data_IF_333299532544
#
_entry.id   IF_333299532544
#
_cell.length_a   1.000
_cell.length_b   1.000
_cell.length_c   1.000
_cell.angle_alpha   90.00
_cell.angle_beta   90.00
_cell.angle_gamma   90.00
#
_symmetry.space_group_name_H-M   'P 1'
#
loop_
_entity.id
_entity.type
_entity.pdbx_description
1 polymer ?
#
# COMPACT_ATOMS: atom_id res chain seq x y z
N UNK A 1 7.96 -8.99 1.26
CA UNK A 1 8.81 -9.03 2.76
C UNK A 1 8.52 -9.91 3.84
N UNK A 2 9.20 -10.99 4.04
CA UNK A 2 9.38 -11.96 4.66
C UNK A 2 10.33 -12.13 5.45
N UNK A 3 9.85 -12.49 7.02
CA UNK A 3 11.09 -12.51 8.00
C UNK A 3 11.74 -13.81 7.82
N UNK A 4 12.54 -14.24 8.23
CA UNK A 4 13.75 -15.59 7.85
C UNK A 4 13.68 -15.87 8.66
N UNK A 5 12.88 -15.71 10.10
CA UNK A 5 12.79 -16.37 11.44
C UNK A 5 11.76 -17.80 10.87
N UNK A 6 12.16 -19.45 10.85
CA UNK A 6 11.26 -20.23 10.96
C UNK A 6 9.99 -20.39 11.47
N UNK A 7 8.88 -20.57 10.85
CA UNK A 7 7.44 -21.00 11.52
C UNK A 7 7.96 -22.12 11.88
N UNK A 8 8.94 -22.93 13.47
CA UNK A 8 8.98 -24.41 13.92
C UNK A 8 7.55 -24.82 13.73
N UNK A 9 7.10 -25.62 13.29
CA UNK A 9 5.49 -26.10 13.52
C UNK A 9 5.31 -26.21 14.62
N UNK A 10 4.23 -25.42 15.71
CA UNK A 10 3.94 -25.56 17.19
C UNK A 10 2.63 -25.63 16.42
N UNK A 11 1.55 -26.60 17.20
CA UNK A 11 0.22 -27.10 16.52
C UNK A 11 -0.67 -25.54 17.29
N UNK A 12 0.09 -24.17 16.83
CA UNK A 12 -0.51 -23.43 18.04
C UNK A 12 -1.29 -22.14 16.98
N UNK A 13 -2.55 -22.44 16.32
CA UNK A 13 -3.19 -21.25 15.84
C UNK A 13 -3.11 -20.41 15.00
N UNK A 14 -1.87 -20.32 14.33
CA UNK A 14 -1.42 -19.66 13.42
C UNK A 14 -1.70 -20.50 12.05
N UNK A 15 -2.12 -20.23 11.59
CA UNK A 15 -3.20 -20.40 9.85
C UNK A 15 -1.37 -21.23 9.26
N UNK A 16 -0.92 -22.28 9.11
CA UNK A 16 0.19 -22.82 8.27
C UNK A 16 0.46 -22.11 6.90
N UNK A 17 -0.30 -21.36 6.37
CA UNK A 17 -0.28 -20.61 5.12
C UNK A 17 -0.01 -19.00 5.10
N UNK A 18 0.21 -18.52 6.98
CA UNK A 18 0.43 -17.26 7.05
C UNK A 18 2.40 -16.63 7.06
N UNK A 19 3.12 -17.47 6.38
CA UNK A 19 3.99 -16.74 6.22
C UNK A 19 4.75 -15.36 6.21
N UNK A 20 3.80 -14.40 5.43
CA UNK A 20 3.91 -12.97 5.12
C UNK A 20 4.25 -12.07 6.25
N UNK A 21 5.00 -11.61 6.33
CA UNK A 21 5.67 -10.44 7.74
C UNK A 21 4.98 -9.69 8.09
N UNK A 22 3.98 -8.71 6.96
CA UNK A 22 3.81 -7.68 7.39
C UNK A 22 2.31 -7.45 6.37
N UNK A 23 2.86 -8.35 5.61
CA UNK A 23 2.04 -8.06 3.86
C UNK A 23 1.43 -6.66 3.72
N UNK A 24 2.23 -5.90 3.43
CA UNK A 24 2.23 -4.51 3.27
C UNK A 24 1.33 -4.29 1.91
N UNK A 25 0.65 -3.54 1.89
CA UNK A 25 -0.89 -2.80 0.58
C UNK A 25 -0.30 -1.54 0.49
N UNK A 26 -0.89 -1.31 -0.86
CA UNK A 26 -1.31 0.29 -0.50
C UNK A 26 -2.36 0.47 -1.26
N UNK A 27 -3.13 1.40 -1.44
CA UNK A 27 -4.26 1.57 -1.86
C UNK A 27 -4.06 3.18 -2.58
N UNK A 28 -5.25 3.88 -3.40
CA UNK A 28 -4.95 5.03 -4.04
C UNK A 28 -6.22 5.24 -3.77
N UNK A 29 -6.42 6.47 -3.16
CA UNK A 29 -8.07 7.51 -3.18
C UNK A 29 -8.85 7.33 -4.55
N UNK A 30 -9.59 7.05 -4.95
CA UNK A 30 -10.76 7.21 -6.16
C UNK A 30 -10.84 8.74 -6.00
N UNK A 31 -11.25 9.16 -7.46
CA UNK A 31 -11.21 10.50 -8.40
C UNK A 31 -12.35 11.11 -7.73
N UNK A 32 -13.63 10.39 -7.03
CA UNK A 32 -14.61 11.25 -6.47
C UNK A 32 -14.73 10.86 -4.74
N UNK A 33 -13.75 9.99 -4.30
CA UNK A 33 -13.73 9.84 -3.12
C UNK A 33 -13.23 10.56 -1.82
N UNK A 34 -13.84 11.08 -1.01
CA UNK A 34 -13.35 12.14 -0.19
C UNK A 34 -12.19 11.60 0.81
N UNK A 35 -11.48 12.26 1.73
CA UNK A 35 -10.42 11.75 2.18
C UNK A 35 -11.17 10.75 3.43
N UNK A 36 -11.98 11.42 4.29
CA UNK A 36 -12.80 10.54 5.06
C UNK A 36 -13.20 9.07 4.86
N UNK A 37 -13.72 9.26 3.25
CA UNK A 37 -14.53 7.90 2.87
C UNK A 37 -13.31 6.71 2.46
N UNK A 38 -11.67 7.42 1.74
CA UNK A 38 -10.94 6.85 1.39
C UNK A 38 -10.35 6.18 2.84
N UNK A 39 -9.93 7.02 3.79
CA UNK A 39 -9.28 6.26 5.35
C UNK A 39 -10.73 5.25 5.48
N UNK A 40 -11.87 5.46 5.82
CA UNK A 40 -12.91 4.29 6.19
C UNK A 40 -12.93 3.19 5.23
N UNK A 41 -12.18 3.50 4.00
CA UNK A 41 -12.75 2.20 3.24
C UNK A 41 -11.24 1.31 3.10
N UNK A 42 -10.08 1.74 3.49
CA UNK A 42 -8.82 1.40 3.82
C UNK A 42 -8.74 0.56 5.21
N UNK A 43 -9.65 1.42 6.00
CA UNK A 43 -10.04 0.61 7.48
C UNK A 43 -10.54 -0.46 7.38
N UNK A 44 -11.57 -0.42 6.66
CA UNK A 44 -12.28 -1.76 6.98
C UNK A 44 -11.51 -2.89 5.43
N UNK A 45 -10.93 -2.82 4.59
CA UNK A 45 -10.40 -3.42 4.33
C UNK A 45 -9.13 -3.74 4.90
N UNK A 46 -8.46 -3.10 5.71
CA UNK A 46 -7.23 -3.53 6.65
C UNK A 46 -8.09 -4.92 7.50
N UNK A 47 -9.32 -4.64 8.15
CA UNK A 47 -10.03 -5.89 9.19
C UNK A 47 -10.64 -6.85 8.54
N UNK A 48 -11.10 -6.71 6.92
CA UNK A 48 -11.59 -7.68 6.25
C UNK A 48 -10.39 -8.73 5.88
N UNK A 49 -9.41 -8.60 5.27
CA UNK A 49 -8.38 -9.10 5.40
C UNK A 49 -7.65 -9.72 6.72
N UNK A 50 -7.69 -9.40 7.90
CA UNK A 50 -7.65 -9.52 9.05
C UNK A 50 -8.10 -10.87 9.48
N UNK A 51 -9.99 -10.72 8.64
CA UNK A 51 -10.66 -12.01 9.24
C UNK A 51 -10.75 -13.03 8.08
N UNK A 52 -9.81 -12.93 6.49
CA UNK A 52 -9.59 -13.76 5.92
C UNK A 52 -11.37 -13.50 4.94
N UNK A 53 -11.73 -12.54 5.28
CA UNK A 53 -12.63 -12.38 4.65
C UNK A 53 -12.54 -11.57 3.24
N UNK A 54 -13.19 -12.19 2.42
CA UNK A 54 -12.65 -11.54 1.08
C UNK A 54 -12.97 -9.74 0.79
N UNK A 55 -11.79 -9.07 0.75
CA UNK A 55 -11.71 -7.73 0.78
C UNK A 55 -12.59 -7.17 -0.23
N UNK A 56 -13.00 -6.28 0.04
CA UNK A 56 -14.40 -5.31 -0.66
C UNK A 56 -13.29 -4.78 -2.04
N UNK A 57 -12.80 -5.59 -2.54
CA UNK A 57 -12.33 -4.28 -4.00
C UNK A 57 -13.43 -3.68 -4.55
N UNK A 58 -13.88 -2.64 -4.26
CA UNK A 58 -14.84 -1.91 -5.14
C UNK A 58 -13.96 -2.15 -6.71
N UNK A 59 -15.12 -1.90 -8.05
CA UNK A 59 -14.02 -1.41 -9.14
C UNK A 59 -13.88 0.44 -9.41
N UNK A 60 -12.26 -0.05 -9.26
CA UNK A 60 -12.17 0.95 -9.76
C UNK A 60 -11.00 1.14 -11.29
N UNK A 61 -11.97 1.60 -12.20
CA UNK A 61 -11.02 1.71 -13.29
C UNK A 61 -9.57 2.21 -13.58
N UNK A 62 -9.21 1.50 -14.62
CA UNK A 62 -8.09 1.72 -14.88
C UNK A 62 -6.57 1.40 -14.94
N UNK A 63 -6.66 0.21 -13.34
CA UNK A 63 -5.91 -0.58 -13.24
C UNK A 63 -5.20 -1.64 -13.80
N UNK A 64 -4.15 -2.23 -14.12
CA UNK A 64 -3.76 -3.53 -14.89
C UNK A 64 -4.21 -4.53 -14.01
N UNK A 65 -3.61 -4.67 -12.95
CA UNK A 65 -3.87 -6.28 -12.40
C UNK A 65 -5.05 -6.45 -11.12
N UNK A 66 -5.50 -4.68 -10.45
CA UNK A 66 -6.43 -4.36 -9.74
C UNK A 66 -6.52 -4.99 -8.16
N UNK A 67 -6.70 -4.26 -7.17
CA UNK A 67 -6.66 -4.90 -5.58
C UNK A 67 -6.71 -5.92 -5.03
N UNK A 68 -7.42 -6.54 -5.86
CA UNK A 68 -7.46 -8.27 -5.08
C UNK A 68 -6.07 -9.14 -5.65
N UNK A 69 -5.80 -8.86 -7.14
CA UNK A 69 -4.99 -9.62 -7.40
C UNK A 69 -3.36 -9.13 -7.27
N UNK A 70 -3.19 -7.85 -7.29
CA UNK A 70 -1.57 -7.14 -6.87
C UNK A 70 -1.21 -7.60 -5.61
N UNK A 71 -2.02 -8.36 -4.86
CA UNK A 71 -1.91 -8.39 -3.09
C UNK A 71 -1.10 -9.79 -3.29
N UNK A 72 -0.55 -10.15 -4.03
CA UNK A 72 0.35 -12.02 -4.32
C UNK A 72 1.63 -11.91 -4.58
N UNK A 73 1.85 -12.49 -3.48
CA UNK A 73 3.88 -12.29 -3.61
C UNK A 73 4.43 -11.12 -2.70
N UNK A 74 5.60 -11.13 -2.36
CA UNK A 74 7.05 -10.81 -1.86
C UNK A 74 6.63 -9.15 -2.16
N UNK A 75 6.21 -8.80 -3.18
CA UNK A 75 6.66 -7.64 -4.29
C UNK A 75 5.35 -7.10 -4.87
N UNK A 76 4.75 -5.98 -4.60
CA UNK A 76 3.43 -5.28 -4.24
C UNK A 76 3.48 -4.39 -5.86
N UNK A 77 2.61 -4.95 -7.18
CA UNK A 77 2.63 -3.65 -7.87
C UNK A 77 1.95 -3.75 -8.96
N UNK A 78 1.35 -2.54 -9.24
CA UNK A 78 0.23 -2.63 -10.09
C UNK A 78 0.35 -1.07 -11.22
N UNK A 79 0.07 -0.97 -12.56
CA UNK A 79 -0.01 -0.16 -12.86
C UNK A 79 -1.84 0.75 -13.27
N UNK A 80 -1.66 2.00 -13.22
CA UNK A 80 -3.06 2.70 -13.41
C UNK A 80 -2.83 3.27 -15.05
N UNK A 81 -3.73 3.43 -15.42
CA UNK A 81 -3.89 3.91 -17.14
C UNK A 81 -4.95 4.66 -16.98
N UNK A 82 -4.92 6.31 -17.51
CA UNK A 82 -6.18 7.32 -17.69
C UNK A 82 -5.75 8.57 -17.64
N UNK A 83 -6.52 9.59 -18.03
CA UNK A 83 -5.97 11.39 -18.12
C UNK A 83 -5.51 11.91 -16.56
N UNK A 84 -4.30 12.80 -17.36
CA UNK A 84 -3.56 13.66 -16.11
C UNK A 84 -4.70 13.96 -15.68
N UNK A 85 -5.78 14.27 -15.41
CA UNK A 85 -6.73 15.31 -14.92
C UNK A 85 -7.24 14.34 -13.82
N UNK A 86 -7.76 12.87 -14.21
CA UNK A 86 -8.07 11.82 -13.52
C UNK A 86 -6.93 11.10 -12.31
N UNK A 87 -5.33 11.32 -12.85
CA UNK A 87 -4.44 11.27 -11.91
C UNK A 87 -4.29 11.98 -10.54
N UNK A 88 -4.90 13.11 -11.01
CA UNK A 88 -4.40 14.48 -10.09
C UNK A 88 -5.50 14.37 -9.35
N UNK A 89 -6.88 13.98 -9.76
CA UNK A 89 -7.90 14.13 -8.70
C UNK A 89 -7.86 12.70 -7.76
N UNK A 90 -6.63 12.11 -7.82
CA UNK A 90 -6.46 10.52 -7.14
C UNK A 90 -5.99 11.19 -5.59
N UNK A 91 -4.72 12.02 -6.32
CA UNK A 91 -3.85 12.67 -5.12
C UNK A 91 -3.34 12.19 -3.87
N UNK A 92 -3.39 10.71 -3.68
CA UNK A 92 -3.50 10.69 -2.00
C UNK A 92 -3.33 9.04 -2.80
N UNK A 93 -2.04 8.47 -1.71
CA UNK A 93 -1.77 7.12 -1.92
C UNK A 93 -1.30 7.10 -0.30
N UNK A 94 -2.32 5.61 -0.14
CA UNK A 94 -1.53 5.11 1.85
C UNK A 94 -0.80 3.47 1.28
N UNK A 95 0.09 3.29 2.32
CA UNK A 95 0.98 2.02 2.53
C UNK A 95 0.44 1.85 3.67
N UNK A 96 -0.04 0.51 3.63
CA UNK A 96 -0.60 -0.04 4.82
C UNK A 96 -0.30 -1.82 5.45
N UNK A 97 -0.09 -2.12 6.36
CA UNK A 97 -0.48 -3.61 6.66
C UNK A 97 -1.72 -4.24 6.57
N UNK A 98 -1.54 -5.37 6.50
CA UNK A 98 -3.10 -6.20 5.94
C UNK A 98 -2.95 -7.41 7.11
N UNK A 99 -2.07 -7.43 7.94
CA UNK A 99 -1.78 -8.55 8.84
C UNK A 99 -0.31 -9.53 8.57
N UNK A 100 0.18 -10.16 9.21
CA UNK A 100 1.57 -11.18 8.61
C UNK A 100 1.61 -11.29 10.16
N UNK A 101 2.46 -12.31 10.02
CA UNK A 101 2.85 -13.18 11.50
C UNK A 101 3.20 -11.69 12.91
N UNK A 102 3.74 -11.04 13.02
CA UNK A 102 4.23 -10.10 13.43
C UNK A 102 3.69 -10.12 14.57
N UNK A 103 2.33 -9.75 14.27
CA UNK A 103 1.08 -9.46 15.30
C UNK A 103 0.61 -10.34 16.48
N UNK A 104 0.73 -11.21 15.82
CA UNK A 104 -0.01 -12.67 16.09
C UNK A 104 1.06 -13.73 17.02
N UNK A 105 2.11 -12.96 16.89
CA UNK A 105 3.08 -13.62 18.20
C UNK A 105 3.92 -12.40 19.60
N UNK A 106 3.26 -12.08 20.16
CA UNK A 106 3.49 -11.52 21.57
C UNK A 106 5.01 -11.94 21.63
N UNK A 107 4.94 -13.10 21.92
CA UNK A 107 6.23 -13.93 22.47
C UNK A 107 7.66 -13.22 21.27
N UNK A 108 7.33 -13.00 20.38
CA UNK A 108 8.61 -12.33 19.88
C UNK A 108 8.48 -10.58 19.92
N UNK A 109 7.83 -10.10 20.66
CA UNK A 109 8.43 -8.83 21.03
C UNK A 109 8.65 -7.53 19.59
N UNK A 110 8.02 -8.60 18.44
CA UNK A 110 8.11 -7.76 17.05
C UNK A 110 7.18 -6.34 16.55
N UNK A 111 6.01 -6.32 17.60
CA UNK A 111 5.33 -5.03 17.08
C UNK A 111 5.98 -4.13 17.78
N UNK A 112 7.33 -4.13 18.24
CA UNK A 112 7.53 -2.44 18.50
C UNK A 112 8.53 -1.97 17.61
N UNK A 113 8.65 -2.62 16.30
CA UNK A 113 9.78 -2.94 15.61
C UNK A 113 9.31 -1.87 14.38
N UNK A 114 9.96 -0.63 13.78
CA UNK A 114 9.60 -0.13 12.67
C UNK A 114 10.05 -1.19 11.43
N UNK A 115 8.73 -0.97 10.51
CA UNK A 115 9.25 -1.53 9.25
C UNK A 115 9.80 -0.81 7.85
N UNK A 116 10.85 -1.32 7.75
CA UNK A 116 11.18 -0.64 6.62
C UNK A 116 10.61 -0.69 5.06
N UNK A 117 10.14 -0.30 4.36
CA UNK A 117 9.80 -0.21 3.23
C UNK A 117 10.12 0.96 2.27
N UNK A 118 9.77 0.10 0.84
CA UNK A 118 10.26 1.07 -0.74
C UNK A 118 9.10 1.16 -1.13
N UNK A 119 8.81 2.81 -1.66
CA UNK A 119 7.94 2.68 -2.12
C UNK A 119 8.48 3.49 -3.73
N UNK A 120 8.10 2.83 -4.70
CA UNK A 120 8.84 3.51 -6.06
C UNK A 120 7.28 3.73 -6.94
N UNK A 121 7.34 4.99 -7.33
CA UNK A 121 6.42 5.54 -8.27
C UNK A 121 7.09 5.60 -9.69
N UNK A 122 6.26 5.36 -10.66
CA UNK A 122 6.70 5.93 -12.20
C UNK A 122 5.19 6.86 -12.59
N UNK A 123 5.85 7.84 -13.36
CA UNK A 123 4.69 8.87 -14.23
C UNK A 123 5.33 8.30 -15.63
N UNK A 124 4.20 7.81 -16.42
CA UNK A 124 4.67 7.76 -17.49
C UNK A 124 3.18 8.83 -18.17
N UNK A 125 3.65 9.93 -19.06
CA UNK A 125 2.82 10.89 -20.47
C UNK A 125 3.52 10.89 -21.44
N UNK A 126 2.60 10.03 -22.14
CA UNK A 126 3.76 9.93 -24.00
C UNK A 126 3.26 11.48 -24.44
N UNK A 127 2.15 11.92 -24.31
CA UNK A 127 1.56 12.77 -24.78
C UNK A 127 2.21 14.39 -24.27
N UNK A 128 2.64 14.32 -23.46
CA UNK A 128 3.26 15.60 -22.56
C UNK A 128 4.46 15.75 -23.39
N UNK A 129 4.91 16.75 -23.61
CA UNK A 129 5.93 17.65 -24.49
C UNK A 129 6.55 17.96 -23.51
N UNK A 130 6.55 18.50 -22.46
CA UNK A 130 7.43 18.57 -21.21
C UNK A 130 8.20 17.94 -20.50
N UNK A 131 9.18 18.44 -20.09
CA UNK A 131 10.10 17.53 -19.03
C UNK A 131 9.38 17.48 -17.60
N UNK A 132 8.85 16.10 -17.46
CA UNK A 132 7.96 15.77 -16.56
C UNK A 132 8.87 15.78 -14.82
N UNK A 133 10.22 15.14 -15.35
CA UNK A 133 11.47 15.04 -14.16
C UNK A 133 11.78 16.20 -14.13
N UNK A 134 12.09 17.01 -14.85
CA UNK A 134 12.65 18.71 -14.14
C UNK A 134 11.82 19.38 -13.56
N UNK A 135 10.30 19.25 -13.82
CA UNK A 135 9.07 19.96 -13.22
C UNK A 135 9.13 19.16 -11.54
N UNK A 136 9.21 18.20 -12.15
CA UNK A 136 8.80 17.13 -10.42
C UNK A 136 9.97 17.42 -9.35
N UNK A 137 11.07 17.62 -9.88
CA UNK A 137 12.36 17.14 -9.05
C UNK A 137 12.54 18.73 -8.77
N UNK A 138 12.16 19.73 -9.41
CA UNK A 138 12.18 21.66 -9.19
C UNK A 138 11.01 21.29 -7.89
N UNK A 139 9.75 20.78 -7.87
CA UNK A 139 9.03 20.71 -7.00
C UNK A 139 9.22 20.44 -5.56
N UNK A 140 9.96 19.05 -5.58
CA UNK A 140 10.16 17.85 -4.65
C UNK A 140 11.43 19.01 -3.81
N UNK A 141 12.79 19.43 -4.90
CA UNK A 141 13.34 20.46 -4.03
C UNK A 141 13.06 21.51 -2.81
N UNK A 142 12.13 22.06 -3.42
CA UNK A 142 11.22 23.32 -3.00
C UNK A 142 10.31 22.81 -1.44
N UNK A 143 9.85 21.44 -2.15
CA UNK A 143 9.07 20.62 -0.92
C UNK A 143 10.00 20.25 0.24
N UNK A 144 11.35 19.54 0.07
CA UNK A 144 12.28 18.82 0.93
C UNK A 144 12.48 20.50 2.22
N UNK A 145 12.76 21.80 1.54
CA UNK A 145 12.75 22.52 2.82
C UNK A 145 12.16 22.67 3.90
N UNK A 146 10.71 21.93 2.73
CA UNK A 146 9.42 21.93 4.09
C UNK A 146 9.16 20.94 4.79
N UNK A 147 9.16 20.36 6.01
CA UNK A 147 8.99 18.57 6.60
C UNK A 147 7.72 18.53 5.87
N UNK A 148 7.87 17.18 5.17
CA UNK A 148 6.80 16.21 4.53
C UNK A 148 6.47 15.80 6.07
N UNK A 149 5.54 16.13 6.18
CA UNK A 149 4.42 15.61 7.50
C UNK A 149 4.03 14.27 6.72
N UNK A 150 4.79 13.28 7.49
CA UNK A 150 4.23 11.80 6.86
C UNK A 150 3.66 11.54 8.17
N UNK A 151 2.06 11.85 8.45
CA UNK A 151 1.01 11.18 9.37
C UNK A 151 1.07 9.84 9.59
N UNK A 152 2.10 9.19 10.71
CA UNK A 152 2.15 7.79 11.55
C UNK A 152 1.08 7.72 12.55
N UNK A 153 -0.31 7.17 11.96
CA UNK A 153 -1.84 6.59 12.86
C UNK A 153 -0.82 5.65 13.75
#
# INVERSE_FOLDING_TARGET
SYFIEPNPGERGGVDKYAYQSHALRFAVRRPLETEAAFRGRINAQAAADEQGLPAGGGNDPGWSIGERLRTRGSLVSDSWTGTAAQLANRGQLVVFPAMGWWRNRPSHRRFYRAATYSLLISIEAPSAEQDLYALVAEQINVAAEIPVEVQIL
#
